data_IF_976775805960
#
_entry.id   IF_976775805960
#
_cell.length_a   1.000
_cell.length_b   1.000
_cell.length_c   1.000
_cell.angle_alpha   90.00
_cell.angle_beta   90.00
_cell.angle_gamma   90.00
#
_symmetry.space_group_name_H-M   'P 1'
#
loop_
_entity.id
_entity.type
_entity.pdbx_description
1 polymer ?
#
# COMPACT_ATOMS: atom_id res chain seq x y z
N UNK A 1 -51.63 27.74 -10.20
CA UNK A 1 -51.95 29.05 -9.74
C UNK A 1 -50.16 29.73 -8.92
N UNK A 2 -49.54 30.41 -9.81
CA UNK A 2 -47.99 30.60 -9.33
C UNK A 2 -48.44 32.03 -9.05
N UNK A 3 -48.56 32.78 -8.24
CA UNK A 3 -48.50 34.02 -7.57
C UNK A 3 -47.06 34.98 -7.51
N UNK A 4 -47.04 35.40 -8.33
CA UNK A 4 -45.36 36.36 -8.49
C UNK A 4 -46.19 37.72 -7.40
N UNK A 5 -45.39 37.86 -6.72
CA UNK A 5 -45.33 39.06 -6.22
C UNK A 5 -44.11 39.73 -5.74
N UNK A 6 -44.14 41.36 -6.58
CA UNK A 6 -43.69 41.89 -6.90
C UNK A 6 -42.33 42.43 -5.93
N UNK A 7 -40.99 41.73 -5.66
CA UNK A 7 -40.05 42.72 -5.42
C UNK A 7 -38.54 41.69 -5.22
N UNK A 8 -38.36 40.28 -6.16
CA UNK A 8 -37.27 39.35 -6.24
C UNK A 8 -36.54 40.24 -7.57
N UNK A 9 -35.00 40.87 -6.39
CA UNK A 9 -34.09 41.19 -7.36
C UNK A 9 -33.49 40.25 -7.93
N UNK A 10 -32.77 40.63 -9.16
CA UNK A 10 -32.35 39.59 -10.14
C UNK A 10 -31.49 38.71 -9.66
N UNK A 11 -30.79 38.96 -8.31
CA UNK A 11 -30.30 38.71 -7.77
C UNK A 11 -30.68 36.93 -7.15
N UNK A 12 -31.60 37.32 -6.50
CA UNK A 12 -32.91 36.78 -6.00
C UNK A 12 -33.27 35.23 -6.57
N UNK A 13 -33.75 35.78 -7.65
CA UNK A 13 -34.58 34.92 -9.13
C UNK A 13 -32.88 34.08 -9.84
N UNK A 14 -31.86 34.30 -9.57
CA UNK A 14 -30.58 33.93 -10.19
C UNK A 14 -30.43 32.95 -9.30
N UNK A 15 -30.35 32.69 -8.01
CA UNK A 15 -29.70 32.20 -6.47
C UNK A 15 -31.52 31.54 -6.27
N UNK A 16 -32.23 31.69 -6.67
CA UNK A 16 -33.57 30.49 -7.18
C UNK A 16 -33.29 29.45 -7.66
N UNK A 17 -32.75 30.22 -8.99
CA UNK A 17 -32.64 29.31 -10.19
C UNK A 17 -31.45 28.15 -9.91
N UNK A 18 -30.48 28.59 -9.45
CA UNK A 18 -29.15 27.80 -8.92
C UNK A 18 -29.76 26.72 -8.10
N UNK A 19 -30.55 26.99 -7.33
CA UNK A 19 -30.92 26.51 -6.31
C UNK A 19 -32.00 25.02 -6.73
N UNK A 20 -32.48 25.67 -7.09
CA UNK A 20 -33.61 24.77 -7.94
C UNK A 20 -32.85 23.30 -9.03
N UNK A 21 -31.86 23.88 -9.71
CA UNK A 21 -30.99 23.38 -10.58
C UNK A 21 -30.17 22.17 -9.71
N UNK A 22 -29.46 22.93 -9.34
CA UNK A 22 -29.08 22.44 -7.41
C UNK A 22 -29.60 20.80 -6.67
N UNK A 23 -31.40 20.92 -7.02
CA UNK A 23 -31.87 20.51 -6.14
C UNK A 23 -31.99 19.13 -7.16
N UNK A 24 -32.26 19.51 -8.55
CA UNK A 24 -32.91 18.82 -9.27
C UNK A 24 -31.75 17.93 -10.00
N UNK A 25 -30.59 18.34 -10.05
CA UNK A 25 -29.39 17.70 -10.02
C UNK A 25 -28.75 16.48 -8.91
N UNK A 26 -29.30 17.37 -8.16
CA UNK A 26 -29.17 16.14 -6.82
C UNK A 26 -30.17 14.85 -6.70
N UNK A 27 -31.41 15.24 -7.09
CA UNK A 27 -32.62 14.04 -7.11
C UNK A 27 -32.44 13.37 -8.38
N UNK A 28 -31.89 13.72 -9.39
CA UNK A 28 -31.23 12.80 -10.37
C UNK A 28 -29.86 12.31 -10.55
N UNK A 29 -29.19 13.12 -10.08
CA UNK A 29 -28.19 11.89 -9.79
C UNK A 29 -27.65 12.23 -8.03
N UNK A 30 -28.37 10.85 -7.53
CA UNK A 30 -28.39 9.92 -6.58
C UNK A 30 -26.39 10.57 -6.42
N UNK A 31 -26.46 10.53 -5.03
CA UNK A 31 -25.10 10.44 -4.39
C UNK A 31 -24.52 9.55 -4.57
N UNK A 32 -23.97 8.31 -4.92
CA UNK A 32 -23.36 7.32 -4.85
C UNK A 32 -22.42 7.94 -3.96
N UNK A 33 -22.58 7.42 -2.80
CA UNK A 33 -21.17 7.05 -1.58
C UNK A 33 -21.20 5.42 -1.94
N UNK A 34 -20.25 5.67 -3.05
CA UNK A 34 -19.36 4.46 -2.95
C UNK A 34 -18.74 4.48 -1.76
N UNK A 35 -18.71 3.09 -1.23
CA UNK A 35 -18.09 3.26 0.09
C UNK A 35 -16.59 2.65 -1.21
N UNK A 36 -15.95 3.35 -0.65
CA UNK A 36 -14.40 2.95 -0.73
C UNK A 36 -13.86 1.75 0.16
N UNK A 37 -14.54 0.61 -0.91
CA UNK A 37 -14.98 -0.83 0.60
C UNK A 37 -13.17 -0.66 0.29
N UNK A 38 -12.58 -0.89 1.55
CA UNK A 38 -11.58 -1.04 2.38
C UNK A 38 -11.50 -2.81 1.35
N UNK A 39 -9.87 -2.76 0.80
CA UNK A 39 -9.54 -4.12 0.11
C UNK A 39 -9.26 -4.62 1.20
N UNK A 40 -10.69 -6.04 1.37
CA UNK A 40 -10.59 -6.75 2.76
C UNK A 40 -9.46 -8.00 2.19
N UNK A 41 -8.89 -7.86 1.77
CA UNK A 41 -7.66 -8.69 1.00
C UNK A 41 -6.21 -7.74 0.31
N UNK A 42 -5.26 -8.33 1.50
CA UNK A 42 -4.05 -7.23 0.40
C UNK A 42 -4.05 -7.49 -0.55
N UNK A 43 -3.74 -6.41 -1.19
CA UNK A 43 -3.24 -6.50 -2.43
C UNK A 43 -2.42 -7.82 -2.81
N UNK A 44 -2.48 -8.14 -3.90
CA UNK A 44 -1.52 -9.11 -4.89
C UNK A 44 -0.01 -8.64 -4.84
N UNK A 45 0.08 -7.11 -5.13
CA UNK A 45 1.35 -6.68 -5.71
C UNK A 45 2.36 -6.12 -4.43
N UNK A 46 1.23 -6.05 -3.52
CA UNK A 46 1.68 -5.70 -2.02
C UNK A 46 2.72 -7.26 -1.18
N UNK A 47 1.84 -8.33 -1.83
CA UNK A 47 2.20 -9.84 -1.15
C UNK A 47 3.37 -10.10 -0.74
N UNK A 48 4.38 -9.64 -1.85
CA UNK A 48 6.03 -10.52 -1.83
C UNK A 48 6.51 -9.68 -0.76
N UNK A 49 5.86 -8.43 -0.56
CA UNK A 49 7.01 -7.22 0.29
C UNK A 49 6.51 -7.68 2.24
N UNK A 50 5.27 -7.79 1.78
CA UNK A 50 4.35 -8.75 3.28
C UNK A 50 5.22 -10.36 3.63
N UNK A 51 5.17 -10.97 3.19
CA UNK A 51 5.60 -12.13 2.96
C UNK A 51 7.17 -12.26 3.13
N UNK A 52 8.04 -11.34 2.55
CA UNK A 52 9.62 -11.03 2.85
C UNK A 52 9.65 -10.53 4.28
N UNK A 53 8.90 -9.88 4.72
CA UNK A 53 8.92 -9.05 6.07
C UNK A 53 8.69 -9.98 7.32
N UNK A 54 7.38 -10.91 6.66
CA UNK A 54 7.16 -11.73 7.77
C UNK A 54 8.22 -13.03 8.07
N UNK A 55 8.59 -13.45 6.46
CA UNK A 55 9.64 -14.54 6.65
C UNK A 55 11.10 -14.01 7.61
N UNK A 56 11.32 -13.25 7.56
CA UNK A 56 12.03 -12.08 8.43
C UNK A 56 12.20 -12.43 9.65
N UNK A 57 10.30 -11.75 10.12
CA UNK A 57 9.99 -11.93 11.59
C UNK A 57 10.23 -13.25 12.13
N UNK A 58 9.68 -14.17 11.29
CA UNK A 58 9.68 -15.42 11.59
C UNK A 58 11.29 -15.89 12.26
N UNK A 59 12.19 -15.46 11.14
CA UNK A 59 13.74 -16.24 11.60
C UNK A 59 13.90 -15.70 12.67
N UNK A 60 13.90 -14.16 12.93
CA UNK A 60 14.11 -13.52 14.12
C UNK A 60 13.42 -14.62 15.03
N UNK A 61 12.69 -14.31 15.17
CA UNK A 61 11.59 -15.37 16.57
C UNK A 61 12.49 -16.75 16.70
N UNK A 62 12.78 -17.50 15.39
CA UNK A 62 13.30 -18.65 15.36
C UNK A 62 14.94 -18.42 15.93
N UNK A 63 15.94 -17.46 15.75
CA UNK A 63 16.96 -17.20 16.51
C UNK A 63 17.15 -17.25 17.68
N UNK A 64 16.03 -16.85 18.54
CA UNK A 64 15.74 -17.27 19.59
C UNK A 64 15.75 -18.63 20.52
N UNK A 65 15.84 -19.74 19.97
CA UNK A 65 15.72 -21.09 20.12
C UNK A 65 17.19 -21.56 19.99
N UNK A 66 17.88 -21.20 18.92
CA UNK A 66 19.49 -21.46 18.59
C UNK A 66 20.29 -21.36 19.51
N UNK A 67 21.01 -22.73 20.11
CA UNK A 67 21.89 -22.28 21.18
C UNK A 67 23.20 -22.72 21.01
N UNK A 68 23.40 -22.92 19.48
CA UNK A 68 25.06 -23.28 18.81
C UNK A 68 25.30 -22.46 17.58
N UNK A 69 26.91 -22.26 17.12
CA UNK A 69 27.57 -21.71 15.66
C UNK A 69 26.67 -22.91 15.01
N UNK A 70 26.85 -23.94 15.02
CA UNK A 70 26.22 -24.87 13.74
C UNK A 70 24.81 -25.22 13.52
N UNK A 71 23.31 -24.76 14.89
CA UNK A 71 22.75 -24.73 14.82
C UNK A 71 22.38 -23.03 13.92
N UNK A 72 22.60 -22.26 14.26
CA UNK A 72 22.64 -21.03 13.39
C UNK A 72 23.15 -21.01 12.05
N UNK A 73 23.93 -21.64 11.80
CA UNK A 73 25.09 -21.94 10.47
C UNK A 73 23.98 -22.68 9.48
N UNK A 74 23.05 -24.11 9.97
CA UNK A 74 22.71 -24.31 9.12
C UNK A 74 20.83 -23.56 9.27
N UNK A 75 20.51 -23.45 10.28
CA UNK A 75 18.94 -22.46 9.97
C UNK A 75 19.08 -21.16 9.38
N UNK A 76 20.27 -20.80 9.09
CA UNK A 76 21.21 -19.53 8.49
C UNK A 76 20.94 -19.87 7.06
N UNK A 77 21.60 -20.58 6.45
CA UNK A 77 21.40 -21.63 5.35
C UNK A 77 20.42 -21.46 4.40
N UNK A 78 19.58 -22.58 5.25
CA UNK A 78 18.09 -22.86 4.90
C UNK A 78 17.22 -21.52 4.87
N UNK A 79 17.15 -20.44 5.44
CA UNK A 79 16.77 -19.32 5.47
C UNK A 79 16.94 -18.37 3.96
N UNK A 80 18.56 -18.52 3.82
CA UNK A 80 19.00 -17.43 3.28
C UNK A 80 18.45 -18.01 1.51
N UNK A 81 18.76 -19.32 1.10
CA UNK A 81 18.17 -19.73 0.34
C UNK A 81 17.23 -19.07 -0.33
N UNK A 82 16.25 -18.95 0.29
CA UNK A 82 15.04 -18.53 -0.08
C UNK A 82 14.71 -16.92 -0.10
N UNK A 83 15.23 -16.36 0.33
CA UNK A 83 15.05 -15.14 1.15
C UNK A 83 16.17 -14.11 0.14
N UNK A 84 17.06 -14.33 0.07
CA UNK A 84 18.04 -13.28 -1.26
C UNK A 84 17.34 -13.36 -2.18
N UNK A 85 17.15 -14.90 -3.28
CA UNK A 85 16.60 -14.50 -4.32
C UNK A 85 15.02 -13.77 -4.37
N UNK A 86 14.18 -13.50 -3.69
CA UNK A 86 12.72 -13.19 -3.29
C UNK A 86 13.26 -11.67 -3.01
N UNK A 87 14.07 -10.82 -2.52
CA UNK A 87 14.70 -9.91 -1.40
C UNK A 87 15.15 -9.34 -3.12
N UNK A 88 16.44 -9.93 -3.79
CA UNK A 88 17.06 -8.80 -5.20
C UNK A 88 15.88 -9.04 -6.14
N UNK A 89 14.89 -9.56 -6.31
CA UNK A 89 13.78 -9.23 -7.22
C UNK A 89 12.71 -8.56 -6.50
N UNK A 90 12.71 -7.59 -5.91
CA UNK A 90 11.85 -6.61 -4.84
C UNK A 90 12.66 -5.27 -4.93
N UNK A 91 14.07 -5.58 -4.50
CA UNK A 91 14.96 -4.79 -4.27
C UNK A 91 16.29 -4.86 -5.25
N UNK A 92 16.27 -4.45 -6.10
CA UNK A 92 17.04 -5.04 -7.32
C UNK A 92 18.35 -3.90 -7.15
N UNK A 93 18.50 -2.40 -6.68
CA UNK A 93 19.42 -1.54 -6.52
C UNK A 93 19.80 -1.95 -5.23
N UNK A 94 19.77 -2.39 -4.42
CA UNK A 94 19.60 -2.52 -2.71
C UNK A 94 20.19 -3.45 -2.44
N UNK A 95 20.96 -4.70 -3.31
CA UNK A 95 22.10 -5.74 -2.99
C UNK A 95 22.98 -5.54 -2.02
N UNK A 96 23.66 -4.08 -1.82
CA UNK A 96 24.05 -4.34 -0.60
C UNK A 96 24.11 -3.87 0.64
N UNK A 97 22.64 -4.17 1.26
CA UNK A 97 21.39 -3.95 2.35
C UNK A 97 22.27 -5.42 2.68
N UNK A 98 22.18 -7.04 1.71
CA UNK A 98 22.59 -8.10 1.45
C UNK A 98 23.65 -8.52 2.11
N UNK A 99 24.63 -7.77 1.62
CA UNK A 99 26.25 -7.69 2.04
C UNK A 99 26.62 -7.28 3.30
N UNK A 100 25.51 -6.05 4.14
CA UNK A 100 25.67 -6.06 5.41
C UNK A 100 25.48 -7.46 6.55
N UNK A 101 25.04 -8.50 5.85
CA UNK A 101 24.59 -9.29 6.36
C UNK A 101 25.73 -10.58 6.07
N UNK A 102 26.37 -11.65 7.31
CA UNK A 102 27.28 -12.35 6.92
C UNK A 102 26.94 -13.33 5.83
N UNK A 103 27.39 -13.69 4.53
CA UNK A 103 26.67 -15.10 3.69
C UNK A 103 26.80 -16.08 4.34
N UNK A 104 25.78 -16.78 4.33
CA UNK A 104 25.51 -18.17 5.10
C UNK A 104 27.22 -18.58 4.88
N UNK A 105 27.77 -18.97 4.07
CA UNK A 105 29.14 -20.17 3.60
C UNK A 105 30.43 -19.74 4.70
N UNK A 106 30.06 -18.38 4.70
CA UNK A 106 31.01 -17.22 5.82
C UNK A 106 30.76 -17.03 7.25
N UNK A 107 29.38 -17.79 7.46
CA UNK A 107 29.16 -17.72 9.03
C UNK A 107 30.26 -17.64 9.87
N UNK A 108 30.60 -18.94 9.84
CA UNK A 108 31.54 -19.96 10.32
C UNK A 108 33.02 -19.53 10.54
N UNK A 109 33.01 -18.85 9.65
CA UNK A 109 34.47 -18.50 9.44
C UNK A 109 34.64 -16.74 10.11
N UNK A 110 33.42 -15.92 10.17
CA UNK A 110 33.43 -15.24 10.53
C UNK A 110 33.26 -15.00 11.95
N UNK A 111 32.31 -16.19 12.38
CA UNK A 111 32.45 -16.49 14.46
C UNK A 111 33.78 -16.74 14.63
N UNK A 112 34.72 -17.79 14.16
CA UNK A 112 36.07 -17.93 14.66
C UNK A 112 37.08 -17.14 14.09
N UNK A 113 36.64 -16.16 13.44
CA UNK A 113 37.61 -15.26 13.63
C UNK A 113 37.29 -13.70 14.33
N UNK A 114 35.88 -13.98 14.85
CA UNK A 114 35.50 -13.08 15.74
C UNK A 114 35.89 -12.89 17.48
N UNK A 115 36.54 -13.66 17.50
CA UNK A 115 36.65 -14.15 19.21
C UNK A 115 35.65 -14.40 20.12
N UNK A 116 34.23 -13.80 19.69
CA UNK A 116 33.28 -13.93 20.40
C UNK A 116 32.99 -15.15 20.78
N UNK A 117 32.25 -15.27 22.15
CA UNK A 117 31.31 -16.35 22.70
C UNK A 117 30.27 -16.31 21.59
N UNK A 118 29.30 -17.58 21.50
CA UNK A 118 28.38 -18.08 21.00
C UNK A 118 27.35 -16.90 20.79
N UNK A 119 27.11 -16.54 22.43
CA UNK A 119 25.90 -15.62 22.78
C UNK A 119 26.60 -13.83 22.43
N UNK A 120 27.45 -12.99 22.52
CA UNK A 120 28.04 -12.28 21.89
C UNK A 120 27.81 -12.40 20.52
N UNK A 121 27.97 -13.08 19.67
CA UNK A 121 27.88 -13.13 18.01
C UNK A 121 26.62 -13.12 17.58
N UNK A 122 25.62 -14.23 18.70
CA UNK A 122 24.21 -13.64 18.04
C UNK A 122 23.50 -12.81 18.64
N UNK A 123 24.05 -11.95 19.17
CA UNK A 123 23.84 -10.54 19.73
C UNK A 123 24.04 -9.45 18.00
N UNK A 124 25.54 -9.93 17.88
CA UNK A 124 25.59 -9.01 16.65
C UNK A 124 24.78 -9.13 15.40
N UNK A 125 24.82 -10.36 15.17
CA UNK A 125 24.33 -11.06 14.27
C UNK A 125 22.40 -10.68 14.08
N UNK A 126 21.85 -10.50 15.34
CA UNK A 126 20.47 -10.03 15.71
C UNK A 126 20.14 -8.70 15.10
N UNK A 127 21.28 -7.83 15.61
CA UNK A 127 21.45 -6.37 15.59
C UNK A 127 21.79 -6.35 14.02
N UNK A 128 22.39 -6.99 13.06
CA UNK A 128 22.79 -6.79 11.51
C UNK A 128 20.98 -7.10 10.95
N UNK A 129 20.55 -8.03 11.36
CA UNK A 129 19.10 -8.30 10.80
C UNK A 129 18.02 -7.44 11.25
N UNK A 130 18.08 -6.65 12.61
CA UNK A 130 17.38 -5.62 12.84
C UNK A 130 17.64 -4.76 12.17
N UNK A 131 18.64 -4.29 11.07
CA UNK A 131 18.93 -3.11 9.69
C UNK A 131 17.62 -3.84 9.19
N UNK A 132 17.98 -4.77 8.36
CA UNK A 132 17.28 -5.63 7.63
C UNK A 132 15.84 -5.16 7.76
N UNK A 133 15.43 -6.15 9.18
CA UNK A 133 13.64 -5.74 9.31
C UNK A 133 13.63 -4.25 9.38
N UNK A 134 14.01 -3.33 9.68
CA UNK A 134 14.05 -1.73 9.40
C UNK A 134 13.63 -1.11 8.21
N UNK A 135 14.21 -1.76 7.26
CA UNK A 135 14.63 -1.50 5.98
C UNK A 135 13.04 -1.91 5.54
N UNK A 136 12.73 -2.98 5.18
CA UNK A 136 11.83 -3.63 4.83
C UNK A 136 10.75 -3.34 5.80
N UNK A 137 10.45 -2.78 6.95
CA UNK A 137 9.18 -1.98 7.41
C UNK A 137 8.99 -0.71 6.47
N UNK A 138 9.90 0.07 6.34
CA UNK A 138 9.64 1.06 5.76
C UNK A 138 9.91 1.07 4.42
N UNK A 139 10.40 0.01 3.08
CA UNK A 139 9.64 -0.55 1.51
C UNK A 139 8.42 -0.39 1.90
N UNK A 140 7.87 -1.84 2.89
CA UNK A 140 6.48 -1.80 3.21
C UNK A 140 5.21 -0.67 3.16
N UNK A 141 6.06 0.38 4.03
CA UNK A 141 4.80 1.20 4.28
C UNK A 141 4.89 2.10 2.97
N UNK A 142 6.30 2.58 2.40
CA UNK A 142 6.38 3.05 1.39
C UNK A 142 5.43 2.84 0.10
N UNK A 143 5.37 1.39 -0.14
CA UNK A 143 4.90 0.63 -1.42
C UNK A 143 3.14 0.50 -0.74
N UNK A 144 3.00 0.18 0.45
CA UNK A 144 1.34 0.80 0.89
C UNK A 144 0.94 2.12 0.38
N UNK A 145 1.59 2.72 0.67
CA UNK A 145 0.83 4.19 0.57
C UNK A 145 1.33 4.80 -0.96
N UNK A 146 2.10 4.34 -1.67
CA UNK A 146 1.90 4.51 -3.20
C UNK A 146 0.82 3.64 -3.80
N UNK A 147 0.79 2.50 -3.66
CA UNK A 147 -0.72 1.51 -3.52
C UNK A 147 -1.71 2.12 -3.18
N UNK A 148 -1.94 2.98 -2.15
CA UNK A 148 -3.20 3.78 -1.90
C UNK A 148 -3.60 4.96 -2.82
N UNK A 149 -2.40 6.11 -2.82
CA UNK A 149 -2.30 6.71 -3.90
C UNK A 149 -2.95 6.00 -5.32
N UNK A 150 -2.46 5.10 -5.70
CA UNK A 150 -2.48 5.05 -7.21
C UNK A 150 -4.22 4.46 -7.26
N UNK A 151 -4.53 3.97 -6.33
CA UNK A 151 -5.86 3.30 -5.88
C UNK A 151 -7.08 4.39 -5.81
N UNK A 152 -6.58 5.52 -5.04
CA UNK A 152 -7.42 7.09 -5.24
C UNK A 152 -7.33 7.73 -6.03
N UNK A 153 -6.29 7.89 -7.32
CA UNK A 153 -6.00 8.27 -8.38
C UNK A 153 -6.97 7.56 -9.54
N UNK A 154 -7.11 5.99 -9.30
CA UNK A 154 -7.76 5.19 -10.36
C UNK A 154 -9.73 5.81 -9.75
N UNK A 155 -10.15 5.62 -8.46
CA UNK A 155 -11.48 6.04 -8.23
C UNK A 155 -11.73 7.42 -8.57
N UNK A 156 -10.92 8.29 -8.08
CA UNK A 156 -11.53 9.70 -9.12
C UNK A 156 -11.59 9.56 -10.31
N UNK A 157 -10.66 8.74 -11.03
CA UNK A 157 -10.57 9.02 -12.42
C UNK A 157 -11.72 8.30 -13.18
N UNK A 158 -12.36 7.02 -12.75
CA UNK A 158 -13.38 6.07 -13.11
C UNK A 158 -14.50 7.15 -12.62
N UNK A 159 -14.68 7.91 -11.55
CA UNK A 159 -15.68 8.94 -11.12
C UNK A 159 -16.02 9.59 -12.11
N UNK A 160 -14.93 10.52 -12.36
CA UNK A 160 -14.61 11.55 -13.04
C UNK A 160 -15.49 10.88 -15.03
N UNK A 161 -15.11 10.07 -15.10
CA UNK A 161 -15.46 9.28 -16.48
C UNK A 161 -17.30 9.23 -16.52
N UNK A 162 -17.40 8.32 -15.79
CA UNK A 162 -18.79 7.95 -14.97
C UNK A 162 -19.70 9.47 -14.59
N UNK A 163 -19.32 10.18 -13.96
CA UNK A 163 -19.88 11.80 -13.94
C UNK A 163 -20.25 12.73 -15.68
N UNK A 164 -18.79 12.91 -16.55
CA UNK A 164 -19.42 12.75 -17.86
C UNK A 164 -20.74 12.37 -18.61
N UNK A 165 -20.24 10.62 -18.66
CA UNK A 165 -21.14 9.71 -19.30
C UNK A 165 -22.27 10.48 -18.84
N UNK A 166 -23.13 9.97 -17.71
CA UNK A 166 -24.20 10.98 -17.20
C UNK A 166 -24.58 11.90 -17.55
N UNK A 167 -23.71 13.04 -17.77
CA UNK A 167 -24.27 14.16 -17.99
C UNK A 167 -24.64 14.02 -19.25
N UNK A 168 -23.97 13.35 -20.35
CA UNK A 168 -24.06 13.11 -21.71
C UNK A 168 -25.67 12.28 -21.93
N UNK A 169 -25.97 11.28 -21.07
CA UNK A 169 -27.22 10.84 -21.14
C UNK A 169 -28.19 11.48 -20.88
N UNK A 170 -28.11 12.25 -19.24
CA UNK A 170 -29.00 13.28 -19.10
C UNK A 170 -29.43 14.15 -20.12
N UNK A 171 -28.47 15.02 -20.93
CA UNK A 171 -28.52 16.13 -21.77
C UNK A 171 -29.36 15.88 -22.88
N UNK A 172 -29.03 14.39 -23.26
CA UNK A 172 -29.34 13.84 -24.82
C UNK A 172 -31.21 13.48 -24.35
N UNK A 173 -31.28 12.80 -23.09
CA UNK A 173 -32.95 12.46 -22.59
C UNK A 173 -33.78 13.53 -22.21
N UNK A 174 -33.26 14.80 -22.35
CA UNK A 174 -34.16 15.90 -21.96
C UNK A 174 -34.26 16.71 -23.62
N UNK A 175 -33.46 16.73 -24.18
CA UNK A 175 -33.91 16.88 -25.50
C UNK A 175 -34.53 16.17 -26.23
N UNK A 176 -34.46 15.10 -25.81
CA UNK A 176 -35.77 13.80 -27.15
C UNK A 176 -37.12 13.85 -26.27
N UNK A 177 -37.06 14.68 -25.09
CA UNK A 177 -38.17 14.86 -24.20
C UNK A 177 -39.11 16.08 -24.92
N UNK A 178 -38.38 17.06 -26.31
CA UNK A 178 -38.96 18.11 -26.43
C UNK A 178 -39.62 17.78 -27.68
N UNK A 179 -39.44 17.03 -28.45
CA UNK A 179 -40.41 16.51 -29.47
C UNK A 179 -42.19 15.81 -29.51
#
# INVERSE_FOLDING_TARGET
MLSFSSSSTLNQIWHKFKTVLLSAARSHFSRKTISLMKPKTIPYELQPYIHLSHSLDHFTIFLQKLISISQLNVSWLHFFINFEPAFKELFLNQSGLLNGLSHPSQLLMIFDSSNFSYHEFLIQFQKSLRKLKWFLSASNALEFDKFKTAYMKSAISERNINFYENKGKFISSSLNRER
#
